data_IF_194677241718
#
_entry.id   IF_194677241718
#
_cell.length_a   1.000
_cell.length_b   1.000
_cell.length_c   1.000
_cell.angle_alpha   90.00
_cell.angle_beta   90.00
_cell.angle_gamma   90.00
#
_symmetry.space_group_name_H-M   'P 1'
#
loop_
_entity.id
_entity.type
_entity.pdbx_description
1 polymer ?
#
# COMPACT_ATOMS: atom_id res chain seq x y z
N UNK A 1 17.21 17.46 1.53
CA UNK A 1 16.70 16.88 2.62
C UNK A 1 16.26 17.50 3.86
N UNK A 2 15.42 17.00 4.81
CA UNK A 2 15.15 17.76 5.49
C UNK A 2 15.85 18.05 6.41
N UNK A 3 16.98 18.98 7.56
CA UNK A 3 17.88 18.51 8.68
C UNK A 3 17.34 19.47 9.62
N UNK A 4 16.16 19.08 10.26
CA UNK A 4 15.36 19.42 11.49
C UNK A 4 15.64 17.91 12.48
N UNK A 5 16.14 18.49 13.83
CA UNK A 5 16.41 17.30 14.47
C UNK A 5 14.91 16.90 15.30
N UNK A 6 14.09 17.56 14.90
CA UNK A 6 12.71 17.55 15.57
C UNK A 6 11.61 16.46 14.23
N UNK A 7 12.26 16.10 13.05
CA UNK A 7 11.20 15.33 12.65
C UNK A 7 10.54 14.07 13.15
N UNK A 8 9.54 14.24 13.08
CA UNK A 8 8.21 13.51 13.00
C UNK A 8 7.62 12.75 12.06
N UNK A 9 8.30 11.66 12.04
CA UNK A 9 7.86 10.64 10.72
C UNK A 9 6.76 9.98 10.95
N UNK A 10 5.78 9.82 10.25
CA UNK A 10 4.27 9.22 10.09
C UNK A 10 4.43 8.44 9.17
N UNK A 11 3.91 6.90 9.42
CA UNK A 11 3.96 6.25 8.67
C UNK A 11 2.54 5.06 8.94
N UNK A 12 1.99 4.24 8.11
CA UNK A 12 1.29 2.89 7.83
C UNK A 12 1.91 2.15 7.94
N UNK A 13 1.99 0.80 8.52
CA UNK A 13 2.64 -0.58 8.15
C UNK A 13 1.48 -1.50 8.02
N UNK A 14 1.02 -2.38 7.12
CA UNK A 14 0.02 -3.31 7.51
C UNK A 14 0.54 -4.21 5.88
N UNK A 15 0.15 -5.32 6.22
CA UNK A 15 -0.21 -6.71 5.20
C UNK A 15 -1.35 -7.15 4.81
N UNK A 16 -1.25 -8.25 4.12
CA UNK A 16 -2.64 -9.08 4.10
C UNK A 16 -4.00 -8.08 3.88
N UNK A 17 -3.34 -7.47 2.62
CA UNK A 17 -4.56 -6.21 1.89
C UNK A 17 -5.86 -7.17 1.30
N UNK A 18 -5.37 -7.91 0.62
CA UNK A 18 -6.04 -8.44 -0.30
C UNK A 18 -7.17 -7.32 -0.92
N UNK A 19 -7.65 -7.74 -2.42
CA UNK A 19 -8.04 -7.19 -3.45
C UNK A 19 -9.73 -7.04 -2.69
N UNK A 20 -10.66 -7.69 -2.38
CA UNK A 20 -11.80 -8.22 -1.80
C UNK A 20 -12.22 -8.05 -0.82
N UNK A 21 -11.28 -7.66 0.38
CA UNK A 21 -11.64 -7.17 1.71
C UNK A 21 -11.04 -6.04 2.35
N UNK A 22 -10.45 -5.20 1.53
CA UNK A 22 -9.53 -4.47 1.76
C UNK A 22 -9.78 -3.03 2.88
N UNK A 23 -10.08 -3.56 3.99
CA UNK A 23 -11.29 -2.63 4.80
C UNK A 23 -10.27 -1.18 5.59
N UNK A 24 -9.00 -1.70 5.51
CA UNK A 24 -8.41 -0.46 5.84
C UNK A 24 -7.79 0.50 4.54
N UNK A 25 -7.99 -0.15 3.24
CA UNK A 25 -7.73 0.96 2.11
C UNK A 25 -8.89 2.37 2.42
N UNK A 26 -10.15 2.89 2.04
CA UNK A 26 -10.49 4.04 2.02
C UNK A 26 -9.79 4.83 3.32
N UNK A 27 -9.60 4.05 4.62
CA UNK A 27 -8.84 4.83 5.67
C UNK A 27 -7.44 5.30 5.28
N UNK A 28 -6.79 4.34 4.75
CA UNK A 28 -5.24 4.79 3.91
C UNK A 28 -5.33 5.70 2.65
N UNK A 29 -6.29 5.65 2.04
CA UNK A 29 -6.39 6.92 1.04
C UNK A 29 -6.94 8.19 1.37
N UNK A 30 -7.75 8.51 2.67
CA UNK A 30 -8.13 9.75 2.80
C UNK A 30 -6.84 10.19 3.77
N UNK A 31 -6.41 9.58 4.83
CA UNK A 31 -4.70 10.00 5.22
C UNK A 31 -4.40 9.96 4.51
N UNK A 32 -3.89 9.55 3.47
CA UNK A 32 -2.67 10.12 2.27
C UNK A 32 -2.96 11.34 1.95
N UNK A 33 -4.51 11.57 1.73
CA UNK A 33 -4.48 12.61 0.38
C UNK A 33 -4.53 14.19 1.64
N UNK A 34 -4.89 13.43 3.20
CA UNK A 34 -4.51 14.38 3.96
C UNK A 34 -3.52 14.46 4.45
N UNK A 35 -2.48 14.35 3.98
CA UNK A 35 -1.27 14.64 4.06
C UNK A 35 -0.68 14.02 5.65
N UNK A 36 -1.22 13.27 5.86
CA UNK A 36 -0.84 12.51 7.36
C UNK A 36 0.51 11.57 7.56
N UNK A 37 0.90 10.85 6.22
CA UNK A 37 1.50 9.76 6.46
C UNK A 37 2.66 10.34 5.18
N UNK A 38 3.94 9.83 5.37
CA UNK A 38 5.33 10.38 4.63
C UNK A 38 5.64 9.03 3.84
N UNK A 39 5.17 7.97 4.21
CA UNK A 39 5.29 6.68 3.37
C UNK A 39 4.52 5.83 4.11
N UNK A 40 4.44 4.66 3.33
CA UNK A 40 3.45 3.15 3.37
C UNK A 40 4.64 2.08 3.41
N UNK A 41 4.34 1.13 4.60
CA UNK A 41 5.34 -0.29 3.97
C UNK A 41 4.09 -1.48 3.94
N UNK A 42 3.82 -1.98 3.08
CA UNK A 42 2.99 -2.75 3.23
C UNK A 42 4.12 -4.20 2.66
N UNK A 43 4.01 -4.97 4.34
CA UNK A 43 4.91 -6.30 4.55
C UNK A 43 4.00 -7.47 3.79
N UNK A 44 4.25 -7.50 2.84
CA UNK A 44 3.85 -8.95 1.87
C UNK A 44 2.46 -9.37 1.79
N UNK A 45 1.80 -10.17 1.08
CA UNK A 45 0.41 -10.31 1.04
C UNK A 45 -0.48 -9.32 0.55
N UNK A 46 -0.12 -8.84 -1.02
CA UNK A 46 -1.04 -7.21 -1.38
C UNK A 46 -2.37 -7.89 -1.54
N UNK A 47 -2.14 -8.46 -2.82
CA UNK A 47 -3.95 -8.62 -3.70
C UNK A 47 -4.42 -9.99 -3.40
N UNK A 48 -3.13 -11.14 -2.84
CA UNK A 48 -3.82 -12.58 -3.25
C UNK A 48 -4.05 -13.21 -5.03
N UNK A 49 -2.72 -13.75 -5.47
CA UNK A 49 -3.11 -14.19 -6.61
C UNK A 49 -2.93 -13.27 -7.83
N UNK A 50 -1.88 -12.05 -8.03
CA UNK A 50 -1.95 -10.95 -8.97
C UNK A 50 -2.02 -11.48 -10.15
N UNK A 51 -1.49 -12.82 -10.45
CA UNK A 51 -1.59 -13.21 -11.86
C UNK A 51 -2.93 -13.84 -12.33
N UNK A 52 -4.30 -14.30 -11.22
CA UNK A 52 -4.88 -14.44 -11.82
C UNK A 52 -6.23 -13.30 -12.47
N UNK A 53 -7.01 -14.08 -13.73
CA UNK A 53 -7.70 -13.24 -14.29
C UNK A 53 -6.48 -12.73 -15.34
N UNK A 54 -5.67 -13.23 -16.13
CA UNK A 54 -4.68 -12.32 -16.66
C UNK A 54 -4.23 -11.14 -16.35
N UNK A 55 -3.91 -11.31 -15.30
CA UNK A 55 -3.05 -10.68 -14.14
C UNK A 55 -4.02 -9.40 -13.85
N UNK A 56 -6.27 -9.42 -14.38
CA UNK A 56 -6.32 -8.63 -13.89
C UNK A 56 -6.59 -8.38 -12.45
N UNK A 57 -6.42 -9.47 -11.99
CA UNK A 57 -6.62 -9.01 -9.85
C UNK A 57 -5.26 -8.12 -9.74
N UNK A 58 -4.58 -8.30 -10.27
CA UNK A 58 -3.47 -7.23 -10.18
C UNK A 58 -3.44 -6.05 -10.01
N UNK A 59 -3.68 -5.86 -11.84
CA UNK A 59 -4.38 -4.30 -12.16
C UNK A 59 -5.36 -3.89 -11.40
N UNK A 60 -6.52 -4.46 -11.04
CA UNK A 60 -7.21 -3.82 -9.81
C UNK A 60 -6.84 -3.43 -8.54
N UNK A 61 -6.20 -4.01 -8.51
CA UNK A 61 -5.37 -3.73 -6.86
C UNK A 61 -4.09 -2.54 -6.30
N UNK A 62 -3.53 -2.84 -8.19
CA UNK A 62 -2.67 -1.47 -8.60
C UNK A 62 -3.65 -0.32 -8.20
N UNK A 63 -4.71 -0.62 -9.23
CA UNK A 63 -5.55 1.11 -9.24
C UNK A 63 -6.30 0.99 -8.00
N UNK A 64 -6.40 0.12 -7.49
CA UNK A 64 -6.92 1.17 -5.94
C UNK A 64 -5.88 1.65 -5.32
N UNK A 65 -4.54 0.85 -4.87
CA UNK A 65 -3.45 1.62 -4.43
C UNK A 65 -2.95 2.83 -5.08
N UNK A 66 -3.26 3.16 -6.27
CA UNK A 66 -2.67 4.20 -7.28
C UNK A 66 -3.39 5.51 -6.03
N UNK A 67 -4.08 5.98 -5.53
CA UNK A 67 -4.58 6.80 -4.90
C UNK A 67 -3.88 7.22 -3.71
N UNK A 68 -2.85 6.35 -3.43
CA UNK A 68 -1.69 6.66 -2.19
C UNK A 68 -0.92 6.56 -2.41
N UNK A 69 0.01 5.44 -3.46
CA UNK A 69 1.13 5.12 -4.51
C UNK A 69 1.74 6.82 -5.31
N UNK A 70 0.55 7.06 -5.99
CA UNK A 70 1.09 8.41 -6.20
C UNK A 70 1.22 9.66 -5.73
N UNK A 71 1.05 9.12 -4.28
CA UNK A 71 1.43 11.22 -3.68
C UNK A 71 2.48 10.60 -2.54
N UNK A 72 2.79 9.25 -2.42
CA UNK A 72 3.61 9.28 -1.25
C UNK A 72 4.21 7.76 -1.82
N UNK A 73 5.55 7.34 -1.35
CA UNK A 73 6.33 6.05 -1.37
C UNK A 73 5.68 4.94 -0.91
N UNK A 74 5.37 3.89 -1.42
CA UNK A 74 4.53 3.25 -1.20
C UNK A 74 5.90 1.48 -1.62
N UNK A 75 6.19 1.39 -0.16
CA UNK A 75 7.18 0.49 -0.08
C UNK A 75 6.55 -1.46 0.09
N UNK A 76 6.75 -1.91 -0.78
CA UNK A 76 6.54 -3.73 -0.20
C UNK A 76 7.81 -4.78 0.41
N UNK A 77 7.43 -5.41 0.90
CA UNK A 77 7.77 -6.77 1.05
C UNK A 77 7.44 -7.89 0.39
N UNK A 78 8.05 -9.10 -0.38
CA UNK A 78 7.16 -10.15 -0.66
C UNK A 78 7.03 -10.56 0.45
N UNK A 79 5.59 -11.31 0.34
CA UNK A 79 4.67 -12.55 1.17
C UNK A 79 4.66 -13.68 0.78
N UNK A 80 4.16 -14.73 1.65
CA UNK A 80 4.09 -16.18 0.83
C UNK A 80 2.97 -16.33 -0.41
N UNK A 81 2.50 -15.50 -0.63
CA UNK A 81 1.45 -15.44 -1.79
C UNK A 81 1.40 -14.63 -2.85
N UNK A 82 3.25 -14.36 -2.72
CA UNK A 82 3.82 -13.51 -4.06
C UNK A 82 4.96 -14.42 -4.50
N UNK A 83 4.93 -15.59 -3.90
CA UNK A 83 5.87 -16.44 -4.52
C UNK A 83 5.61 -17.87 -5.24
N UNK A 84 4.86 -17.39 -6.36
CA UNK A 84 4.00 -18.08 -7.40
C UNK A 84 5.25 -18.41 -8.54
#
# INVERSE_FOLDING_TARGET
MRNDSNFVLRTAVYGDMGKDNAQSMTRLQEETQLGHFDFILHVGDMAYNMDSDNARYGDEFMNAIESIAAYIPYMTCVGNHESN
#
